data_IF_431254429438
#
_entry.id   IF_431254429438
#
_cell.length_a   1.000
_cell.length_b   1.000
_cell.length_c   1.000
_cell.angle_alpha   90.00
_cell.angle_beta   90.00
_cell.angle_gamma   90.00
#
_symmetry.space_group_name_H-M   'P 1'
#
loop_
_entity.id
_entity.type
_entity.pdbx_description
1 polymer ?
#
# COMPACT_ATOMS: atom_id res chain seq x y z
N UNK A 1 5.84 13.76 6.85
CA UNK A 1 5.62 12.46 7.55
C UNK A 1 5.94 11.43 6.75
N UNK A 2 6.07 10.24 6.90
CA UNK A 2 6.98 8.95 6.76
C UNK A 2 6.35 8.58 5.68
N UNK A 3 6.34 7.85 4.41
CA UNK A 3 5.99 7.79 2.87
C UNK A 3 5.76 8.75 1.75
N UNK A 4 6.85 9.63 1.82
CA UNK A 4 6.82 10.48 0.84
C UNK A 4 6.53 10.11 -0.74
N UNK A 5 6.44 9.08 -0.83
CA UNK A 5 6.51 8.23 -2.35
C UNK A 5 5.01 7.76 -2.72
N UNK A 6 4.05 7.52 -1.19
CA UNK A 6 2.83 7.47 -1.36
C UNK A 6 1.90 8.68 -1.08
N UNK A 7 0.86 8.23 -1.81
CA UNK A 7 -0.10 9.54 -1.80
C UNK A 7 -1.26 9.01 -0.49
N UNK A 8 -2.11 9.74 -0.28
CA UNK A 8 -3.01 9.71 0.91
C UNK A 8 -4.05 8.88 0.43
N UNK A 9 -4.53 9.01 -0.68
CA UNK A 9 -5.30 7.65 -1.36
C UNK A 9 -4.71 6.38 -1.59
N UNK A 10 -3.58 6.04 -1.76
CA UNK A 10 -2.86 4.90 -1.66
C UNK A 10 -2.64 4.37 -0.45
N UNK A 11 -2.39 5.33 0.91
CA UNK A 11 -2.38 4.60 2.11
C UNK A 11 -3.67 3.97 2.32
N UNK A 12 -4.69 4.65 2.18
CA UNK A 12 -6.70 4.41 2.64
C UNK A 12 -6.57 3.40 1.72
N UNK A 13 -6.11 2.75 0.36
CA UNK A 13 -6.23 1.82 -0.19
C UNK A 13 -5.27 0.33 0.38
N UNK A 14 -4.56 0.65 0.88
CA UNK A 14 -3.26 -0.09 1.59
C UNK A 14 -3.93 -0.85 2.99
N UNK A 15 -4.46 0.32 3.32
CA UNK A 15 -5.39 0.01 4.82
C UNK A 15 -6.30 -1.03 4.64
N UNK A 16 -7.05 -0.46 4.09
CA UNK A 16 -8.65 -1.21 3.35
C UNK A 16 -7.91 -2.21 2.81
N UNK A 17 -7.44 -3.14 2.30
CA UNK A 17 -6.91 -4.26 1.98
C UNK A 17 -6.37 -4.64 2.99
N UNK A 18 -5.72 -4.41 3.70
CA UNK A 18 -4.68 -5.20 5.00
C UNK A 18 -5.75 -5.49 6.01
N UNK A 19 -6.87 -4.48 6.16
CA UNK A 19 -7.91 -4.93 7.21
C UNK A 19 -8.81 -6.27 6.32
N UNK A 20 -9.06 -6.54 5.01
CA UNK A 20 -9.00 -7.13 4.53
C UNK A 20 -8.46 -8.49 4.56
N UNK A 21 -7.34 -8.77 4.96
CA UNK A 21 -6.33 -9.77 4.72
C UNK A 21 -5.57 -10.30 3.30
N UNK A 22 -5.75 -9.32 2.35
CA UNK A 22 -5.33 -9.73 1.29
C UNK A 22 -3.86 -9.36 0.72
N UNK A 23 -3.22 -10.32 -0.12
CA UNK A 23 -2.15 -10.41 -0.21
C UNK A 23 -1.63 -9.00 -0.50
N UNK A 24 -0.57 -8.88 0.02
CA UNK A 24 0.40 -7.30 -0.63
C UNK A 24 0.60 -7.57 -2.17
N UNK A 25 1.01 -8.54 -2.21
CA UNK A 25 1.47 -8.70 -3.91
C UNK A 25 0.31 -8.23 -4.54
N UNK A 26 -0.93 -8.64 -4.22
CA UNK A 26 -2.38 -8.04 -5.07
C UNK A 26 -2.58 -6.75 -4.90
N UNK A 27 -2.39 -5.65 -3.64
CA UNK A 27 -2.41 -4.46 -3.48
C UNK A 27 -1.49 -3.83 -4.46
N UNK A 28 -0.03 -4.22 -4.66
CA UNK A 28 0.84 -3.57 -5.44
C UNK A 28 0.70 -3.62 -6.86
N UNK A 29 0.35 -4.93 -7.11
CA UNK A 29 -0.29 -5.15 -8.78
C UNK A 29 -1.63 -4.03 -8.89
N UNK A 30 -2.46 -3.90 -7.96
CA UNK A 30 -3.69 -3.04 -8.03
C UNK A 30 -3.38 -1.40 -8.28
N UNK A 31 -2.09 -1.32 -7.01
CA UNK A 31 -1.51 0.24 -7.41
C UNK A 31 -0.50 0.42 -8.08
N UNK A 32 -0.88 -0.59 -9.44
CA UNK A 32 0.88 -0.65 -10.45
C UNK A 32 1.74 0.05 -9.83
N UNK A 33 2.38 -0.53 -8.51
CA UNK A 33 3.58 -0.18 -7.87
C UNK A 33 4.32 -1.44 -7.33
N UNK A 34 5.65 -1.58 -7.75
CA UNK A 34 6.49 -2.10 -7.26
C UNK A 34 5.97 -2.39 -5.27
N UNK A 35 6.57 -3.41 -4.99
CA UNK A 35 6.42 -4.07 -3.28
C UNK A 35 7.87 -3.75 -2.70
N UNK A 36 7.19 -2.23 -2.38
CA UNK A 36 8.15 -1.22 -1.34
C UNK A 36 7.87 -1.61 0.41
N UNK A 37 8.97 -1.58 1.09
CA UNK A 37 8.70 -2.12 2.37
C UNK A 37 8.34 -0.45 2.92
N UNK A 38 7.03 -0.49 3.73
CA UNK A 38 6.79 0.87 4.56
C UNK A 38 7.32 0.83 5.72
N UNK A 39 8.56 0.73 6.12
CA UNK A 39 9.08 1.50 6.96
C UNK A 39 9.15 2.28 7.74
N UNK A 40 9.23 2.77 9.23
CA UNK A 40 8.93 3.51 9.79
C UNK A 40 10.49 4.30 9.64
#
# INVERSE_FOLDING_TARGET
MTYNHLTPTELVMIEAYFNQSQPVSKVANLLQRSRQTIYK
#
